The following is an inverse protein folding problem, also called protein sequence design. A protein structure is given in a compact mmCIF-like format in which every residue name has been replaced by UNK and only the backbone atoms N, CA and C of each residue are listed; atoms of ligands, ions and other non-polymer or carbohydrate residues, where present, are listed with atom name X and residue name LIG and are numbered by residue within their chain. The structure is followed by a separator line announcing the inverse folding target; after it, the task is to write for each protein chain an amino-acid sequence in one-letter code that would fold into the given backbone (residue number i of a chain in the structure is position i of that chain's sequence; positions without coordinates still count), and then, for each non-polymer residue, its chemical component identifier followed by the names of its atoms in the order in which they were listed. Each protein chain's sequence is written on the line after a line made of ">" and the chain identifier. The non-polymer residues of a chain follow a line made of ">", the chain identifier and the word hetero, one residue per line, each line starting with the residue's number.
data_IF_108584128098
#
_entry.id   IF_108584128098
#
_cell.length_a   1.000
_cell.length_b   1.000
_cell.length_c   1.000
_cell.angle_alpha   90.00
_cell.angle_beta   90.00
_cell.angle_gamma   90.00
#
_symmetry.space_group_name_H-M   'P 1'
#
loop_
_entity.id
_entity.type
_entity.pdbx_description
1 polymer ?
#
# COMPACT_ATOMS: atom_id res chain seq x y z
N UNK A 1 -30.38 -33.09 -45.41
CA UNK A 1 -28.85 -32.66 -45.41
C UNK A 1 -29.01 -31.58 -46.17
N UNK A 2 -28.56 -30.35 -45.64
CA UNK A 2 -28.81 -28.83 -46.31
C UNK A 2 -27.66 -28.83 -47.10
N UNK A 3 -27.00 -27.55 -48.19
CA UNK A 3 -26.03 -26.90 -49.02
C UNK A 3 -26.76 -27.26 -50.83
N UNK A 4 -26.72 -26.33 -51.19
CA UNK A 4 -25.68 -25.06 -51.51
C UNK A 4 -26.21 -24.50 -52.32
N UNK A 5 -25.89 -23.27 -51.95
CA UNK A 5 -26.70 -22.07 -53.24
C UNK A 5 -25.23 -21.08 -53.60
N UNK A 6 -24.93 -20.43 -54.71
CA UNK A 6 -23.78 -19.61 -54.86
C UNK A 6 -24.54 -18.59 -55.84
N UNK A 7 -24.45 -16.76 -55.11
CA UNK A 7 -25.32 -15.88 -56.15
C UNK A 7 -24.09 -14.85 -55.68
N UNK A 8 -23.59 -14.67 -56.54
CA UNK A 8 -22.57 -13.47 -56.35
C UNK A 8 -23.81 -12.20 -56.58
N UNK A 9 -23.00 -11.51 -55.47
CA UNK A 9 -23.89 -9.96 -55.39
C UNK A 9 -22.66 -9.00 -55.45
N UNK A 10 -22.09 -8.11 -56.42
CA UNK A 10 -21.92 -6.80 -56.88
C UNK A 10 -22.43 -6.29 -56.52
N UNK A 11 -21.80 -5.09 -55.49
CA UNK A 11 -22.42 -3.54 -55.40
C UNK A 11 -21.79 -2.69 -55.27
N UNK A 12 -21.98 -0.94 -55.54
CA UNK A 12 -21.10 -0.51 -56.53
C UNK A 12 -20.12 0.62 -55.19
N UNK A 13 -19.49 1.31 -55.63
CA UNK A 13 -18.31 2.28 -55.14
C UNK A 13 -19.58 3.46 -54.90
N UNK A 14 -19.74 3.95 -53.81
CA UNK A 14 -20.50 5.46 -53.93
C UNK A 14 -19.70 6.50 -53.12
N UNK A 15 -19.32 7.68 -53.85
CA UNK A 15 -18.70 8.87 -53.84
C UNK A 15 -18.64 9.26 -52.55
N UNK A 16 -17.34 10.06 -52.00
CA UNK A 16 -17.28 10.77 -51.12
C UNK A 16 -18.06 11.96 -50.97
N UNK A 17 -18.66 12.27 -49.59
CA UNK A 17 -19.14 13.48 -49.44
C UNK A 17 -18.52 13.67 -48.15
N UNK A 18 -17.91 15.03 -47.95
CA UNK A 18 -17.24 15.98 -46.91
C UNK A 18 -18.59 16.63 -45.91
N UNK A 19 -18.22 15.73 -44.94
CA UNK A 19 -18.98 16.14 -43.41
C UNK A 19 -17.77 16.95 -42.97
N UNK A 20 -18.14 18.28 -42.61
CA UNK A 20 -17.83 19.12 -41.42
C UNK A 20 -17.99 18.50 -40.12
N UNK A 21 -16.92 17.70 -39.45
CA UNK A 21 -17.05 17.51 -37.93
C UNK A 21 -16.43 18.05 -36.95
N UNK A 22 -16.94 18.74 -36.24
CA UNK A 22 -15.91 19.80 -35.09
C UNK A 22 -14.71 19.41 -34.67
N UNK A 23 -13.57 20.17 -34.78
CA UNK A 23 -12.34 20.08 -33.74
C UNK A 23 -12.79 20.07 -32.83
N UNK A 24 -13.19 18.58 -31.92
CA UNK A 24 -12.89 19.03 -30.68
C UNK A 24 -11.65 19.07 -30.04
N UNK A 25 -11.69 20.64 -29.30
CA UNK A 25 -10.39 21.00 -28.42
C UNK A 25 -10.85 19.76 -27.17
N UNK A 26 -9.73 19.33 -27.02
CA UNK A 26 -9.63 18.19 -25.94
C UNK A 26 -9.17 19.32 -24.93
N UNK A 27 -10.09 20.02 -23.87
CA UNK A 27 -9.74 20.75 -23.08
C UNK A 27 -8.61 19.93 -22.18
N UNK A 28 -7.18 19.95 -22.24
CA UNK A 28 -6.36 20.19 -21.60
C UNK A 28 -6.31 20.11 -19.83
N UNK A 29 -7.06 19.16 -19.68
CA UNK A 29 -7.17 18.87 -17.84
C UNK A 29 -7.06 17.24 -17.88
N UNK A 30 -5.51 17.61 -17.35
CA UNK A 30 -5.31 16.44 -16.61
C UNK A 30 -6.18 16.08 -15.89
N UNK A 31 -6.56 15.07 -15.81
CA UNK A 31 -7.73 14.02 -15.13
C UNK A 31 -6.59 13.33 -13.94
N UNK A 32 -6.57 13.81 -13.02
CA UNK A 32 -6.03 13.19 -11.12
C UNK A 32 -6.61 11.88 -11.12
N UNK A 33 -6.53 10.89 -11.66
CA UNK A 33 -7.11 9.46 -11.26
C UNK A 33 -5.96 9.59 -10.00
N UNK A 34 -7.34 9.75 -8.52
CA UNK A 34 -6.56 9.43 -7.64
C UNK A 34 -7.07 7.83 -6.88
N UNK A 35 -5.76 6.83 -7.08
CA UNK A 35 -5.74 5.62 -6.87
C UNK A 35 -5.70 5.37 -5.46
N UNK A 36 -6.57 4.89 -4.62
CA UNK A 36 -6.26 4.67 -3.38
C UNK A 36 -6.28 2.84 -3.06
N UNK A 37 -5.16 2.69 -2.68
CA UNK A 37 -4.98 1.35 -1.91
C UNK A 37 -6.34 0.64 -0.89
N UNK A 38 -7.19 0.59 -0.69
CA UNK A 38 -8.11 0.40 0.04
C UNK A 38 -7.99 -0.58 1.14
N UNK A 39 -6.97 -1.99 1.33
CA UNK A 39 -6.52 -2.67 1.81
C UNK A 39 -5.55 -2.85 2.22
N UNK A 40 -4.54 -1.65 2.37
CA UNK A 40 -3.06 -2.00 2.76
C UNK A 40 -2.62 -3.62 3.60
N UNK A 41 -1.80 -4.27 3.28
CA UNK A 41 -1.46 -5.37 3.76
C UNK A 41 -0.90 -5.48 5.38
N UNK A 42 -0.39 -3.70 5.28
CA UNK A 42 0.78 -3.83 6.75
C UNK A 42 -0.36 -2.44 7.19
N UNK A 43 0.00 -2.04 8.36
CA UNK A 43 -0.10 -0.85 9.38
C UNK A 43 1.45 -0.69 9.95
N UNK A 44 1.56 0.53 9.94
CA UNK A 44 2.71 1.24 10.67
C UNK A 44 2.47 1.86 12.48
N UNK A 45 3.48 1.92 12.80
CA UNK A 45 3.53 2.22 14.47
C UNK A 45 5.17 3.25 14.86
N UNK A 46 4.84 4.17 14.71
CA UNK A 46 5.79 5.38 15.42
C UNK A 46 5.65 4.81 17.11
N UNK A 47 7.11 4.23 17.39
CA UNK A 47 7.08 4.04 18.61
C UNK A 47 8.20 4.95 19.45
N UNK A 48 8.24 5.60 20.56
CA UNK A 48 9.10 6.08 21.42
C UNK A 48 9.17 5.30 23.19
N UNK A 49 10.47 5.12 22.94
CA UNK A 49 11.11 4.97 24.41
C UNK A 49 10.93 5.43 25.63
N UNK A 50 9.72 5.54 26.56
CA UNK A 50 9.90 6.06 27.93
C UNK A 50 10.17 5.03 29.07
N UNK A 51 11.59 6.30 29.53
CA UNK A 51 12.05 5.15 30.84
C UNK A 51 12.14 6.21 31.99
N UNK A 52 11.51 5.89 33.07
CA UNK A 52 11.28 6.45 34.16
C UNK A 52 12.33 6.61 35.18
N UNK A 53 13.71 6.45 34.45
CA UNK A 53 14.52 6.12 35.52
C UNK A 53 15.40 8.16 34.98
N UNK A 54 15.35 8.23 36.54
CA UNK A 54 15.18 10.04 36.77
C UNK A 54 16.36 10.44 35.65
N UNK A 55 16.06 11.33 34.72
CA UNK A 55 17.05 11.81 34.12
C UNK A 55 17.93 11.09 33.31
N UNK A 56 17.76 10.31 32.05
CA UNK A 56 18.87 9.70 31.65
C UNK A 56 19.24 10.74 30.87
N UNK A 57 20.47 11.33 30.81
CA UNK A 57 21.15 12.67 30.16
C UNK A 57 20.49 12.43 28.82
N UNK A 58 20.86 13.89 27.93
CA UNK A 58 20.67 13.81 26.75
C UNK A 58 21.49 12.70 25.76
N UNK A 59 22.52 12.08 25.59
CA UNK A 59 23.45 11.43 25.48
C UNK A 59 22.75 9.99 25.93
N UNK A 60 22.24 9.22 26.54
CA UNK A 60 21.20 8.26 26.63
C UNK A 60 21.90 7.43 25.39
N UNK A 61 22.17 6.09 25.47
CA UNK A 61 22.44 5.31 24.05
C UNK A 61 20.87 5.13 23.44
N UNK A 62 21.56 5.24 22.31
CA UNK A 62 20.19 4.89 20.92
C UNK A 62 20.24 3.61 21.18
N UNK A 63 18.71 3.60 21.35
CA UNK A 63 18.10 1.87 21.01
C UNK A 63 18.34 1.02 19.91
N UNK A 64 19.21 -0.03 20.19
CA UNK A 64 19.27 -0.77 19.23
C UNK A 64 18.14 -2.01 18.56
N UNK A 65 18.23 -2.03 17.37
CA UNK A 65 17.10 -3.29 16.68
C UNK A 65 16.98 -4.35 17.86
N UNK A 66 18.17 -4.99 18.31
CA UNK A 66 17.72 -6.04 18.89
C UNK A 66 17.34 -5.87 20.28
N UNK A 67 17.62 -5.31 21.10
CA UNK A 67 16.84 -4.68 22.18
C UNK A 67 15.31 -4.21 21.74
N UNK A 68 14.93 -2.71 21.01
CA UNK A 68 13.54 -3.17 20.59
C UNK A 68 12.51 -4.06 20.33
N UNK A 69 13.23 -5.49 19.46
CA UNK A 69 12.60 -6.65 19.24
C UNK A 69 12.42 -7.46 20.31
N UNK A 70 13.43 -8.00 21.34
CA UNK A 70 13.34 -8.29 22.76
C UNK A 70 12.35 -7.98 23.34
N UNK A 71 11.83 -6.60 23.91
CA UNK A 71 10.98 -5.70 24.44
C UNK A 71 10.05 -6.17 23.66
N UNK A 72 9.44 -5.46 22.80
CA UNK A 72 8.25 -5.98 22.16
C UNK A 72 7.74 -7.35 21.90
N UNK A 73 8.45 -8.40 21.77
CA UNK A 73 8.35 -9.77 21.88
C UNK A 73 8.10 -10.19 23.54
N UNK A 74 8.84 -9.66 24.15
CA UNK A 74 8.56 -9.78 25.42
C UNK A 74 7.32 -9.21 25.99
N UNK A 75 7.10 -8.11 25.66
CA UNK A 75 5.63 -7.21 25.80
C UNK A 75 4.35 -8.23 25.14
N UNK A 76 4.29 -8.17 23.92
CA UNK A 76 3.45 -9.20 23.12
C UNK A 76 3.20 -10.21 23.89
N UNK A 77 4.25 -11.27 24.15
CA UNK A 77 3.73 -12.15 24.37
C UNK A 77 3.09 -12.48 26.16
N UNK A 78 4.01 -11.38 27.03
CA UNK A 78 3.17 -11.35 28.14
C UNK A 78 1.38 -10.87 28.58
N UNK A 79 1.49 -10.05 26.93
CA UNK A 79 -0.26 -9.47 26.86
C UNK A 79 -1.03 -10.94 26.38
N UNK A 80 -0.34 -11.38 25.29
CA UNK A 80 -1.36 -12.11 24.18
C UNK A 80 -0.83 -13.57 24.44
N UNK A 81 0.16 -14.18 25.10
CA UNK A 81 0.62 -14.96 25.44
C UNK A 81 1.23 -15.66 24.06
N UNK A 82 1.15 -17.08 23.57
CA UNK A 82 1.71 -17.50 22.10
C UNK A 82 1.48 -16.69 20.84
N UNK A 83 0.38 -16.47 20.71
CA UNK A 83 -0.59 -15.26 19.75
C UNK A 83 0.50 -13.97 19.27
N UNK A 84 0.88 -13.78 20.58
CA UNK A 84 1.93 -12.38 20.56
C UNK A 84 2.95 -12.80 20.25
N UNK A 85 3.79 -13.71 20.52
CA UNK A 85 5.17 -14.12 19.97
C UNK A 85 4.92 -14.09 18.39
N UNK A 86 3.82 -15.02 17.79
CA UNK A 86 3.85 -15.13 16.75
C UNK A 86 3.14 -13.52 15.43
N UNK A 87 3.06 -12.62 16.47
CA UNK A 87 2.68 -11.85 15.49
C UNK A 87 4.24 -11.41 14.97
N UNK A 88 4.07 -10.72 13.39
CA UNK A 88 4.85 -10.82 12.89
C UNK A 88 5.77 -8.85 12.64
N UNK A 89 6.56 -8.60 13.25
CA UNK A 89 7.06 -7.54 13.88
C UNK A 89 8.45 -7.42 12.94
N UNK A 90 8.09 -6.09 12.39
CA UNK A 90 9.79 -5.32 11.50
C UNK A 90 10.20 -3.98 11.57
N UNK A 91 11.11 -3.86 12.36
CA UNK A 91 11.89 -2.90 12.44
C UNK A 91 12.53 -1.97 11.39
N UNK A 92 11.87 -0.97 10.66
CA UNK A 92 12.08 -0.40 9.37
C UNK A 92 13.11 0.88 9.76
N UNK A 93 13.18 1.23 11.00
CA UNK A 93 14.12 2.65 11.05
C UNK A 93 13.96 2.83 12.40
N UNK A 94 15.34 3.36 13.05
CA UNK A 94 15.44 3.49 15.01
C UNK A 94 16.17 5.24 14.49
N UNK A 95 16.26 6.16 15.26
CA UNK A 95 15.73 7.29 15.50
C UNK A 95 16.51 7.59 16.92
N UNK A 96 17.52 7.80 18.00
CA UNK A 96 17.83 7.56 19.12
C UNK A 96 16.65 6.89 20.12
N UNK A 97 15.40 7.18 20.18
CA UNK A 97 14.79 6.31 21.19
C UNK A 97 13.66 6.04 20.60
N UNK A 98 13.25 6.69 19.35
CA UNK A 98 12.12 6.41 18.33
C UNK A 98 12.35 5.49 17.35
N UNK A 99 11.56 4.66 17.37
CA UNK A 99 11.59 3.44 15.85
C UNK A 99 10.10 3.27 14.72
N UNK A 100 10.01 2.78 14.11
CA UNK A 100 8.90 2.58 13.20
C UNK A 100 9.32 1.27 13.22
N UNK A 101 7.91 0.63 13.31
CA UNK A 101 7.56 -1.19 12.77
C UNK A 101 6.70 -1.24 12.11
N UNK A 102 6.45 -2.15 11.17
CA UNK A 102 5.55 -2.62 10.55
C UNK A 102 4.85 -3.79 11.02
N UNK A 103 3.60 -3.82 10.90
CA UNK A 103 2.74 -5.32 11.25
C UNK A 103 1.70 -5.34 10.51
N UNK A 104 1.53 -6.85 10.34
CA UNK A 104 -0.03 -7.41 9.64
C UNK A 104 -1.07 -6.41 10.12
N UNK A 105 -2.04 -6.12 8.95
CA UNK A 105 -3.26 -4.94 9.02
C UNK A 105 -3.65 -5.49 10.15
N UNK A 106 -4.02 -6.63 10.39
CA UNK A 106 -5.26 -7.49 11.31
C UNK A 106 -4.37 -7.84 12.50
N UNK A 107 -3.19 -7.08 12.82
CA UNK A 107 -2.59 -7.27 14.13
C UNK A 107 -2.78 -5.98 14.95
N UNK A 108 -2.78 -4.62 13.97
CA UNK A 108 -3.05 -3.57 14.36
C UNK A 108 -4.09 -3.17 14.75
N UNK A 109 -4.83 -2.98 16.23
CA UNK A 109 -5.99 -2.85 16.50
C UNK A 109 -6.65 -1.56 16.77
#
# INVERSE_FOLDING_TARGET
>A
MASDAPETIDTPIKPDTQGTKRKQEYSRGHEITSLTIKTPPFAYAHLELQSSAYAAPPSSPSIDALTIRAHLTSALTQFLGLSGSAISVDVLKIEGRECWVRVPRGDLA
#
